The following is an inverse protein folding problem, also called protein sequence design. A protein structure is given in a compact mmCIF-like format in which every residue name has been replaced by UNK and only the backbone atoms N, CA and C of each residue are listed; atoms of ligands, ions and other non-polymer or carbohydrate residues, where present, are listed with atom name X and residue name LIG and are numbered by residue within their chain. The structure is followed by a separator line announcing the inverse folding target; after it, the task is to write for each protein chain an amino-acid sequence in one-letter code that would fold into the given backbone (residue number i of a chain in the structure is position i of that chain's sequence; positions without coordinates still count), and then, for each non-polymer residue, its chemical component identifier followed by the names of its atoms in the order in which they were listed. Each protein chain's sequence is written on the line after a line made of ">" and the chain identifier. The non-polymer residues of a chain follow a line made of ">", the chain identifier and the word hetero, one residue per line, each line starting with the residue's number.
data_IF_045543056112
#
_entry.id   IF_045543056112
#
_cell.length_a   1.000
_cell.length_b   1.000
_cell.length_c   1.000
_cell.angle_alpha   90.00
_cell.angle_beta   90.00
_cell.angle_gamma   90.00
#
_symmetry.space_group_name_H-M   'P 1'
#
loop_
_entity.id
_entity.type
_entity.pdbx_description
1 polymer ?
#
# COMPACT_ATOMS: atom_id res chain seq x y z
N UNK A 1 14.03 8.55 -23.23
CA UNK A 1 14.02 7.22 -23.16
C UNK A 1 14.99 6.67 -22.47
N UNK A 2 16.41 6.77 -22.79
CA UNK A 2 17.71 6.51 -22.08
C UNK A 2 17.57 6.59 -20.10
N UNK A 3 17.18 7.61 -20.07
CA UNK A 3 16.88 7.90 -18.09
C UNK A 3 15.74 6.80 -17.71
N UNK A 4 14.65 7.07 -18.85
CA UNK A 4 13.32 6.01 -17.99
C UNK A 4 14.11 4.27 -18.11
N UNK A 5 14.59 3.49 -18.98
CA UNK A 5 15.08 2.32 -18.81
C UNK A 5 16.46 2.42 -17.79
N UNK A 6 17.38 3.19 -17.50
CA UNK A 6 17.74 3.11 -15.98
C UNK A 6 17.27 3.14 -14.78
N UNK A 7 15.96 4.24 -14.69
CA UNK A 7 15.49 4.28 -13.66
C UNK A 7 14.42 2.68 -13.41
N UNK A 8 14.12 1.80 -14.60
CA UNK A 8 13.71 1.18 -15.01
C UNK A 8 14.59 -0.56 -14.69
N UNK A 9 15.69 -0.37 -14.95
CA UNK A 9 16.54 -1.69 -14.27
C UNK A 9 17.47 -1.35 -13.19
N UNK A 10 17.50 0.18 -12.63
CA UNK A 10 17.59 -0.06 -11.18
C UNK A 10 16.81 -0.20 -10.16
N UNK A 11 15.42 -0.29 -10.69
CA UNK A 11 14.30 -0.73 -9.87
C UNK A 11 13.87 -2.09 -9.95
N UNK A 12 14.96 -3.12 -11.31
CA UNK A 12 14.51 -4.49 -11.64
C UNK A 12 15.82 -4.81 -10.03
N UNK A 13 17.06 -4.24 -10.31
CA UNK A 13 18.20 -4.92 -10.14
C UNK A 13 17.77 -4.60 -8.00
N UNK A 14 17.84 -3.38 -8.03
CA UNK A 14 17.09 -3.14 -6.47
C UNK A 14 15.92 -4.30 -5.91
N UNK A 15 15.36 -4.25 -6.72
CA UNK A 15 13.40 -5.59 -6.59
C UNK A 15 14.58 -6.60 -6.63
N UNK A 16 15.12 -7.51 -7.38
CA UNK A 16 15.73 -8.72 -6.94
C UNK A 16 16.27 -9.11 -5.63
N UNK A 17 16.65 -8.35 -5.11
CA UNK A 17 17.35 -8.92 -3.34
C UNK A 17 16.28 -8.89 -2.54
N UNK A 18 15.03 -7.85 -2.58
CA UNK A 18 14.05 -7.95 -1.99
C UNK A 18 13.04 -9.44 -1.91
N UNK A 19 13.15 -9.55 -3.31
CA UNK A 19 11.89 -10.78 -3.82
C UNK A 19 12.09 -11.76 -2.57
N UNK A 20 13.08 -12.23 -1.69
CA UNK A 20 13.16 -13.36 -0.94
C UNK A 20 12.68 -12.81 0.69
N UNK A 21 12.18 -11.52 0.65
CA UNK A 21 11.47 -11.24 2.15
C UNK A 21 10.27 -10.30 1.92
N UNK A 22 9.83 -10.38 0.84
CA UNK A 22 8.58 -9.54 0.06
C UNK A 22 7.21 -10.68 1.10
N UNK A 23 6.71 -9.85 1.47
CA UNK A 23 5.04 -10.99 2.16
C UNK A 23 4.24 -10.47 0.54
N UNK A 24 3.80 -11.24 0.22
CA UNK A 24 2.26 -10.75 -0.77
C UNK A 24 1.00 -10.66 0.29
N UNK A 25 0.44 -10.06 -0.19
CA UNK A 25 -0.99 -9.46 0.76
C UNK A 25 -2.35 -8.87 -0.22
N UNK A 26 -3.11 -9.95 0.10
CA UNK A 26 -4.59 -9.08 -0.44
C UNK A 26 -5.02 -8.03 0.38
N UNK A 27 -5.45 -7.06 -0.63
CA UNK A 27 -6.24 -5.58 0.12
C UNK A 27 -7.64 -5.45 -0.67
N UNK A 28 -9.02 -5.45 0.21
CA UNK A 28 -9.64 -4.93 -0.18
C UNK A 28 -10.62 -4.06 1.05
N UNK A 29 -11.89 -3.21 0.03
CA UNK A 29 -12.84 -2.32 1.25
C UNK A 29 -12.50 -1.23 0.06
N UNK A 30 -12.89 0.03 0.73
CA UNK A 30 -12.95 1.29 0.19
C UNK A 30 -11.91 2.46 0.30
N UNK A 31 -11.83 2.50 -1.06
CA UNK A 31 -11.23 3.52 -0.97
C UNK A 31 -11.17 3.94 -2.63
N UNK A 32 -12.09 5.68 -2.62
CA UNK A 32 -12.83 6.20 -3.74
C UNK A 32 -14.15 5.23 -4.24
N UNK A 33 -13.87 4.07 -4.12
CA UNK A 33 -15.22 3.43 -4.77
C UNK A 33 -14.67 2.34 -3.97
N UNK A 34 -15.19 0.81 -4.48
CA UNK A 34 -14.90 -0.46 -4.08
C UNK A 34 -13.72 -0.76 -4.72
N UNK A 35 -12.81 -1.21 -3.72
CA UNK A 35 -11.10 -1.33 -4.06
C UNK A 35 -11.12 -3.14 -4.12
N UNK A 36 -10.11 -3.76 -4.57
CA UNK A 36 -9.48 -4.64 -4.44
C UNK A 36 -8.02 -5.11 -5.53
N UNK A 37 -7.03 -5.67 -4.67
CA UNK A 37 -5.50 -5.32 -4.87
C UNK A 37 -5.37 -6.38 -4.75
N UNK A 38 -3.45 -6.59 -4.58
CA UNK A 38 -2.57 -7.18 -4.33
C UNK A 38 -1.10 -5.73 -3.69
N UNK A 39 -1.25 -6.38 -2.68
CA UNK A 39 0.63 -5.29 -2.38
C UNK A 39 1.58 -6.34 -1.82
N UNK A 40 2.91 -5.61 -1.78
CA UNK A 40 4.16 -6.44 -1.01
C UNK A 40 4.57 -5.69 -0.26
N UNK A 41 4.23 -6.20 1.17
CA UNK A 41 5.34 -5.54 2.16
C UNK A 41 6.60 -6.80 2.69
N UNK A 42 7.70 -5.23 2.21
CA UNK A 42 9.23 -6.06 2.53
C UNK A 42 10.00 -5.44 3.63
N UNK A 43 10.15 -5.98 5.01
CA UNK A 43 11.22 -5.41 5.99
C UNK A 43 12.26 -4.82 5.10
N UNK A 44 12.62 -3.48 5.78
CA UNK A 44 14.10 -2.69 5.04
C UNK A 44 14.85 -2.61 6.09
N UNK A 45 14.20 -2.24 7.36
CA UNK A 45 15.12 -1.85 8.70
C UNK A 45 13.91 -2.25 10.22
N UNK A 46 14.77 -2.73 11.09
CA UNK A 46 14.29 -3.29 12.62
C UNK A 46 12.81 -2.21 12.67
N UNK A 47 12.67 -1.36 11.89
CA UNK A 47 11.12 -0.37 12.49
C UNK A 47 11.20 0.63 10.95
N UNK A 48 11.04 -0.30 9.93
CA UNK A 48 10.46 0.50 9.03
C UNK A 48 10.45 -0.68 7.30
N UNK A 49 8.90 -0.79 6.93
CA UNK A 49 8.75 -1.51 6.04
C UNK A 49 8.79 -0.72 4.56
N UNK A 50 8.93 -1.27 3.35
CA UNK A 50 8.61 -0.91 2.45
C UNK A 50 7.21 -1.66 2.27
N UNK A 51 5.77 -1.08 1.20
CA UNK A 51 5.16 -1.42 0.97
C UNK A 51 5.01 -0.59 -0.68
N UNK A 52 4.35 -1.73 -1.35
CA UNK A 52 4.22 -1.59 -2.60
C UNK A 52 2.81 -2.25 -3.19
N UNK A 53 1.79 -1.40 -4.00
CA UNK A 53 0.51 -2.45 -4.20
C UNK A 53 -0.43 -1.58 -5.75
N UNK A 54 -1.03 -2.50 -6.37
CA UNK A 54 -1.69 -2.92 -7.58
C UNK A 54 -3.71 -3.02 -6.89
N UNK A 55 -4.51 -1.87 -7.07
CA UNK A 55 -5.81 -2.22 -6.78
C UNK A 55 -6.60 -1.61 -8.08
N UNK A 56 -7.61 -2.26 -7.91
CA UNK A 56 -8.47 -2.18 -9.09
C UNK A 56 -9.91 -2.10 -8.42
N UNK A 57 -10.25 -0.55 -8.79
CA UNK A 57 -11.58 0.18 -7.95
C UNK A 57 -12.83 0.49 -8.97
N UNK A 58 -13.92 0.72 -8.52
CA UNK A 58 -15.07 0.52 -8.98
C UNK A 58 -15.86 2.07 -9.43
N UNK A 59 -14.72 2.72 -8.97
CA UNK A 59 -14.66 4.39 -9.25
C UNK A 59 -14.30 5.08 -10.29
N UNK A 60 -14.02 6.30 -10.84
CA UNK A 60 -13.46 6.90 -11.72
C UNK A 60 -12.34 6.30 -12.51
N UNK A 61 -11.49 5.86 -11.41
CA UNK A 61 -10.01 6.01 -11.50
C UNK A 61 -10.36 4.81 -11.57
N UNK A 62 -9.95 3.25 -12.18
CA UNK A 62 -9.85 1.77 -12.05
C UNK A 62 -8.99 1.18 -11.81
N UNK A 63 -7.66 2.09 -11.75
CA UNK A 63 -6.79 1.31 -11.05
C UNK A 63 -6.05 2.61 -10.06
N UNK A 64 -5.10 1.79 -9.27
CA UNK A 64 -4.99 2.63 -8.06
C UNK A 64 -3.36 1.48 -8.38
N UNK A 65 -1.88 2.27 -8.03
CA UNK A 65 -1.19 2.26 -7.60
C UNK A 65 -0.46 3.16 -6.55
N UNK A 66 0.79 1.95 -5.43
CA UNK A 66 0.98 3.08 -4.63
C UNK A 66 2.02 2.50 -4.26
N UNK A 67 2.87 3.27 -3.29
CA UNK A 67 4.12 3.15 -2.92
C UNK A 67 4.88 3.94 -1.75
N UNK A 68 5.19 3.19 -0.32
CA UNK A 68 5.26 3.78 0.88
C UNK A 68 5.79 3.03 1.78
N UNK A 69 6.27 3.40 2.70
CA UNK A 69 6.81 3.35 4.06
C UNK A 69 5.55 2.81 4.93
N UNK A 70 6.01 1.96 5.95
CA UNK A 70 5.27 1.40 7.27
C UNK A 70 6.52 1.66 8.12
N UNK A 71 5.44 2.19 9.37
CA UNK A 71 6.81 2.59 10.33
C UNK A 71 5.55 2.13 11.82
N UNK A 72 6.25 1.14 12.26
CA UNK A 72 5.30 0.83 13.78
C UNK A 72 5.88 2.46 14.77
N UNK A 73 3.95 1.80 15.25
CA UNK A 73 3.74 3.41 16.38
C UNK A 73 3.51 3.06 17.61
N UNK A 74 2.99 2.17 17.85
CA UNK A 74 2.32 2.01 19.40
C UNK A 74 1.23 0.48 18.83
N UNK A 75 0.55 0.11 20.15
CA UNK A 75 0.19 -1.27 20.17
C UNK A 75 -1.49 -0.48 21.03
N UNK A 76 -2.29 -0.86 20.49
CA UNK A 76 -3.78 -0.92 21.27
C UNK A 76 -4.38 -2.25 21.50
N UNK A 77 -3.96 -2.61 22.70
CA UNK A 77 -4.28 -3.64 23.32
C UNK A 77 -3.17 -4.79 22.34
N UNK A 78 -3.92 -6.05 22.16
CA UNK A 78 -2.90 -7.03 21.01
C UNK A 78 -3.26 -6.48 20.16
N UNK A 79 -3.15 -5.14 19.67
CA UNK A 79 -3.33 -4.91 17.90
C UNK A 79 -2.05 -4.20 17.97
N UNK A 80 -0.73 -4.24 17.48
CA UNK A 80 0.43 -3.33 16.94
C UNK A 80 -0.28 -2.61 15.62
N UNK A 81 0.06 -1.11 15.91
CA UNK A 81 -0.81 0.14 14.90
C UNK A 81 0.75 0.52 14.61
N UNK A 82 0.94 1.03 13.43
CA UNK A 82 1.81 1.23 12.20
C UNK A 82 1.18 2.60 11.36
N UNK A 83 1.96 3.49 10.98
CA UNK A 83 1.42 4.36 10.14
C UNK A 83 2.14 3.92 8.97
N UNK A 84 1.14 4.01 7.87
CA UNK A 84 1.68 4.50 6.36
C UNK A 84 1.98 6.10 5.91
N UNK A 85 3.14 5.88 5.32
CA UNK A 85 3.04 6.82 4.20
C UNK A 85 3.56 6.56 3.38
N UNK A 86 3.14 7.15 2.12
CA UNK A 86 3.15 7.07 0.61
C UNK A 86 2.98 7.56 -0.46
N UNK A 87 3.95 7.11 -1.95
CA UNK A 87 2.85 8.36 -2.89
C UNK A 87 1.61 7.11 -3.28
N UNK A 88 0.49 7.42 -3.80
CA UNK A 88 -0.27 6.99 -4.54
C UNK A 88 -0.86 7.67 -5.89
N UNK A 89 -1.26 6.67 -6.98
CA UNK A 89 -1.37 7.44 -8.23
C UNK A 89 -2.85 6.38 -8.30
N UNK A 90 -4.23 7.70 -9.14
CA UNK A 90 -5.43 7.30 -9.32
C UNK A 90 -5.34 6.85 -10.88
N UNK A 91 -5.41 6.32 -11.94
CA UNK A 91 -5.25 6.04 -13.06
C UNK A 91 -6.90 5.63 -13.76
N UNK A 92 -7.25 6.11 -14.84
CA UNK A 92 -8.77 6.48 -15.63
C UNK A 92 -7.82 6.37 -17.11
N UNK A 93 -8.76 6.47 -17.86
CA UNK A 93 -8.93 6.38 -19.32
C UNK A 93 -8.17 8.30 -19.84
N UNK A 94 -8.64 9.26 -19.14
CA UNK A 94 -8.20 10.42 -19.25
C UNK A 94 -7.03 11.22 -18.51
N UNK A 95 -7.65 10.81 -17.11
CA UNK A 95 -7.30 11.67 -15.72
C UNK A 95 -6.28 10.59 -15.08
N UNK A 96 -5.52 11.36 -14.76
CA UNK A 96 -4.11 10.45 -13.66
C UNK A 96 -3.90 11.21 -12.38
N UNK A 97 -4.20 11.08 -11.07
CA UNK A 97 -3.73 11.75 -10.30
C UNK A 97 -2.38 11.23 -9.42
N UNK A 98 -1.39 11.71 -9.32
CA UNK A 98 -0.64 11.44 -8.44
C UNK A 98 -0.96 11.90 -6.79
N UNK A 99 -0.80 11.38 -5.99
CA UNK A 99 -0.93 11.93 -4.52
C UNK A 99 -0.31 11.40 -3.46
N UNK A 100 -0.57 11.53 -2.37
CA UNK A 100 0.29 11.22 -1.02
C UNK A 100 -0.90 10.56 -0.20
N UNK A 101 -0.51 9.31 0.55
CA UNK A 101 -1.05 8.59 1.21
C UNK A 101 -0.35 8.15 2.48
N UNK A 102 -1.43 8.62 3.25
CA UNK A 102 -1.85 8.61 5.09
C UNK A 102 -2.79 7.70 5.90
N UNK A 103 -1.94 6.58 6.18
CA UNK A 103 -2.41 5.49 6.83
C UNK A 103 -2.50 5.14 8.38
N UNK A 104 -3.24 4.55 8.98
CA UNK A 104 -3.32 3.75 10.48
C UNK A 104 -2.84 2.64 10.00
N UNK A 105 -2.52 1.23 10.46
CA UNK A 105 -2.36 0.19 9.82
C UNK A 105 -2.32 -0.74 11.11
N UNK A 106 -3.97 -1.40 11.87
CA UNK A 106 -4.11 -2.07 12.90
C UNK A 106 -3.44 -3.76 12.22
N UNK A 107 -2.15 -4.12 12.44
CA UNK A 107 -1.93 -5.34 12.37
C UNK A 107 -2.66 -6.09 13.46
N UNK A 108 -3.08 -7.65 12.84
CA UNK A 108 -3.82 -9.07 13.39
C UNK A 108 -5.26 -7.94 13.90
N UNK A 109 -5.44 -7.96 13.52
CA UNK A 109 -6.95 -6.86 13.55
C UNK A 109 -8.08 -8.15 13.91
N UNK A 110 -8.85 -7.97 15.22
CA UNK A 110 -9.49 -8.88 15.73
C UNK A 110 -8.72 -9.69 16.54
N UNK A 111 -7.63 -9.21 16.70
CA UNK A 111 -6.43 -10.64 17.20
C UNK A 111 -6.27 -11.71 16.08
N UNK A 112 -6.41 -11.60 15.02
CA UNK A 112 -6.34 -12.64 13.68
C UNK A 112 -5.30 -12.54 12.94
N UNK A 113 -4.59 -13.05 13.03
CA UNK A 113 -2.92 -13.00 12.04
C UNK A 113 -3.70 -14.54 10.56
N UNK A 114 -3.79 -13.79 9.94
CA UNK A 114 -2.74 -12.67 9.35
C UNK A 114 -3.30 -11.26 8.82
N UNK A 115 -4.72 -11.20 9.39
CA UNK A 115 -5.55 -10.28 9.16
C UNK A 115 -5.17 -9.04 10.10
N UNK A 116 -5.22 -7.74 8.65
CA UNK A 116 -5.22 -6.53 9.25
C UNK A 116 -5.97 -5.34 8.60
N UNK A 117 -6.15 -4.21 9.43
CA UNK A 117 -6.91 -3.45 9.40
C UNK A 117 -6.40 -1.69 8.48
N UNK A 118 -6.37 -1.24 7.25
CA UNK A 118 -6.16 -0.18 7.09
C UNK A 118 -6.77 0.78 7.01
N UNK A 119 -6.87 1.94 7.81
CA UNK A 119 -7.76 3.28 7.70
C UNK A 119 -6.93 4.40 7.76
N UNK A 120 -7.19 5.65 6.34
CA UNK A 120 -6.58 6.58 6.37
C UNK A 120 -7.03 7.57 5.49
N UNK A 121 -6.43 8.21 4.69
CA UNK A 121 -6.26 9.38 3.61
C UNK A 121 -5.46 9.26 2.64
N UNK A 122 -5.80 9.20 1.55
CA UNK A 122 -5.23 9.66 0.03
C UNK A 122 -5.34 11.20 -0.49
N UNK A 123 -4.34 11.89 -0.27
CA UNK A 123 -4.53 13.38 -0.76
C UNK A 123 -3.91 13.51 -2.21
N UNK A 124 -4.72 13.25 -2.81
CA UNK A 124 -4.34 13.37 -4.76
C UNK A 124 -5.17 15.34 -5.19
N UNK A 125 -5.52 15.08 -5.94
CA UNK A 125 -6.48 15.93 -6.61
C UNK A 125 -7.84 16.49 -5.51
N UNK A 126 -8.09 16.05 -4.89
CA UNK A 126 -9.36 15.56 -3.69
C UNK A 126 -8.93 14.36 -2.79
N UNK A 127 -8.98 15.05 -1.49
CA UNK A 127 -9.09 14.03 -0.23
C UNK A 127 -10.27 12.86 -0.27
N UNK A 128 -9.91 11.51 -0.09
CA UNK A 128 -10.13 10.41 -0.29
C UNK A 128 -9.83 9.89 0.75
N UNK A 129 -11.24 9.31 1.59
CA UNK A 129 -11.22 7.86 2.74
C UNK A 129 -10.57 6.64 2.11
N UNK A 130 -9.45 6.20 3.01
CA UNK A 130 -9.14 4.87 2.76
C UNK A 130 -9.68 3.71 4.02
N UNK A 131 -10.49 3.05 3.90
CA UNK A 131 -11.08 2.13 4.85
C UNK A 131 -10.79 0.47 4.34
N UNK A 132 -9.62 -0.42 4.74
CA UNK A 132 -9.33 -1.94 3.51
C UNK A 132 -9.45 -2.82 4.76
N UNK A 133 -9.11 -3.79 4.40
CA UNK A 133 -9.08 -5.15 4.94
C UNK A 133 -8.00 -5.81 4.49
N UNK A 134 -6.62 -6.55 4.72
CA UNK A 134 -5.85 -6.87 4.01
C UNK A 134 -5.66 -8.27 4.48
N UNK A 135 -5.05 -8.93 3.83
CA UNK A 135 -4.78 -10.75 4.25
C UNK A 135 -3.37 -10.93 4.00
N UNK A 136 -2.28 -11.39 4.63
CA UNK A 136 -1.22 -12.29 4.03
C UNK A 136 -0.57 -13.05 3.76
N UNK A 137 -0.20 -13.30 2.65
CA UNK A 137 -0.63 -14.74 2.60
C UNK A 137 1.15 -15.68 3.11
N UNK A 138 0.93 -16.47 3.52
CA UNK A 138 2.37 -17.08 4.27
C UNK A 138 2.59 -18.18 3.29
#
# INVERSE_FOLDING_TARGET
>A
MKRIIVVGVLFLVLGCQLVHAAVPEIVGGIRDGLAVGLQLEAAVARNLSLRGGVEFDTGKQPVIAFLGGKFPLTSIGRMPLSLGLGFVGYFGDRHTDPGFSLTFIFNRFLDLQPLFLEVGVDVAEHGRLVAQLGYKIY
#
